data_IF_449603306623
#
_entry.id   IF_449603306623
#
_cell.length_a   1.000
_cell.length_b   1.000
_cell.length_c   1.000
_cell.angle_alpha   90.00
_cell.angle_beta   90.00
_cell.angle_gamma   90.00
#
_symmetry.space_group_name_H-M   'P 1'
#
loop_
_entity.id
_entity.type
_entity.pdbx_description
1 polymer ?
#
# COMPACT_ATOMS: atom_id res chain seq x y z
N UNK A 1 4.76 -23.51 18.97
CA UNK A 1 5.13 -22.02 19.41
C UNK A 1 6.51 -22.43 19.01
N UNK A 2 7.17 -21.92 17.60
CA UNK A 2 7.89 -22.25 16.79
C UNK A 2 9.56 -21.82 17.10
N UNK A 3 10.36 -22.46 16.90
CA UNK A 3 11.99 -22.37 17.34
C UNK A 3 12.36 -21.51 16.42
N UNK A 4 11.89 -21.11 15.66
CA UNK A 4 12.34 -20.13 14.21
C UNK A 4 13.04 -18.84 13.81
N UNK A 5 12.47 -18.17 15.26
CA UNK A 5 12.70 -16.74 15.46
C UNK A 5 14.56 -16.62 16.26
N UNK A 6 15.15 -17.64 16.09
CA UNK A 6 16.07 -18.10 17.21
C UNK A 6 17.56 -17.74 16.21
N UNK A 7 17.44 -17.84 15.01
CA UNK A 7 18.55 -17.37 13.80
C UNK A 7 18.56 -16.17 13.80
N UNK A 8 20.02 -15.90 13.43
CA UNK A 8 20.20 -14.07 13.32
C UNK A 8 19.52 -13.89 11.98
N UNK A 9 19.12 -14.99 10.95
CA UNK A 9 18.44 -15.04 9.91
C UNK A 9 16.97 -14.29 10.05
N UNK A 10 16.31 -14.64 10.61
CA UNK A 10 14.76 -14.52 11.19
C UNK A 10 14.57 -13.13 11.15
N UNK A 11 15.49 -12.35 12.42
CA UNK A 11 15.19 -10.75 12.44
C UNK A 11 15.65 -9.79 10.67
N UNK A 12 16.35 -10.23 10.29
CA UNK A 12 16.90 -9.94 9.04
C UNK A 12 15.86 -9.91 7.80
N UNK A 13 14.81 -11.18 7.82
CA UNK A 13 13.66 -11.18 7.36
C UNK A 13 12.47 -10.06 7.38
N UNK A 14 12.51 -10.22 8.52
CA UNK A 14 10.94 -9.47 9.56
C UNK A 14 11.43 -7.56 9.12
N UNK A 15 13.20 -7.35 8.89
CA UNK A 15 13.13 -5.96 8.86
C UNK A 15 13.50 -5.45 7.51
N UNK A 16 13.49 -6.47 6.48
CA UNK A 16 13.27 -6.34 4.59
C UNK A 16 12.00 -6.24 4.14
N UNK A 17 11.17 -7.39 5.29
CA UNK A 17 9.60 -7.07 4.79
C UNK A 17 8.96 -5.56 5.52
N UNK A 18 9.48 -4.98 7.11
CA UNK A 18 9.03 -4.16 6.94
C UNK A 18 9.51 -2.69 6.33
N UNK A 19 10.81 -2.73 5.79
CA UNK A 19 11.07 -1.77 5.27
C UNK A 19 10.46 -1.72 3.79
N UNK A 20 10.45 -2.88 3.67
CA UNK A 20 9.43 -3.15 1.65
C UNK A 20 8.19 -2.59 1.85
N UNK A 21 7.07 -3.13 2.96
CA UNK A 21 6.08 -2.98 3.47
C UNK A 21 5.91 -0.98 3.31
N UNK A 22 6.75 -1.02 4.65
CA UNK A 22 6.64 0.64 5.15
C UNK A 22 7.36 1.69 3.98
N UNK A 23 8.41 1.29 3.36
CA UNK A 23 9.08 2.45 3.07
C UNK A 23 8.75 2.46 1.60
N UNK A 24 8.58 1.32 0.98
CA UNK A 24 8.63 1.37 -0.82
C UNK A 24 7.39 1.19 -0.67
N UNK A 25 6.08 0.50 -0.29
CA UNK A 25 4.60 0.39 -0.50
C UNK A 25 3.93 1.55 -0.10
N UNK A 26 4.60 2.51 1.21
CA UNK A 26 3.86 3.39 1.88
C UNK A 26 3.17 3.31 2.24
N UNK A 27 2.66 2.11 2.86
CA UNK A 27 1.26 1.60 3.83
C UNK A 27 1.19 2.20 4.96
N UNK A 28 0.24 2.10 5.47
CA UNK A 28 0.21 2.87 7.00
C UNK A 28 0.17 1.71 7.68
N UNK A 29 1.02 1.89 9.34
CA UNK A 29 1.27 1.06 10.28
C UNK A 29 0.27 0.19 10.22
N UNK A 30 -0.88 0.31 10.70
CA UNK A 30 -2.00 -0.02 10.61
C UNK A 30 -2.76 -0.87 9.42
N UNK A 31 -2.19 -1.06 8.07
CA UNK A 31 -2.35 -1.86 7.38
C UNK A 31 -1.40 -3.20 7.22
N UNK A 32 -2.32 -4.51 7.74
CA UNK A 32 -1.51 -5.88 7.82
C UNK A 32 -0.41 -5.89 6.63
N UNK A 33 0.72 -6.06 6.70
CA UNK A 33 1.50 -6.62 5.80
C UNK A 33 1.21 -8.02 4.70
N UNK A 34 1.99 -7.73 3.92
CA UNK A 34 0.54 -8.47 2.96
C UNK A 34 1.97 -10.00 2.97
N UNK A 35 0.68 -11.08 3.01
CA UNK A 35 1.39 -12.27 3.06
C UNK A 35 2.60 -12.72 2.17
N UNK A 36 2.55 -12.02 0.32
CA UNK A 36 3.85 -12.39 -0.33
C UNK A 36 4.54 -11.51 -0.18
N UNK A 37 5.04 -11.18 0.47
CA UNK A 37 6.04 -10.14 0.98
C UNK A 37 7.01 -11.32 1.49
N UNK A 38 6.38 -12.13 3.17
CA UNK A 38 7.31 -12.96 3.56
C UNK A 38 7.61 -14.01 2.53
N UNK A 39 6.62 -14.56 1.88
CA UNK A 39 6.92 -15.27 0.90
C UNK A 39 7.95 -15.35 0.24
N UNK A 40 8.36 -14.02 -0.45
CA UNK A 40 9.29 -13.09 -1.23
C UNK A 40 10.67 -13.19 -0.60
N UNK A 41 10.24 -12.69 0.99
CA UNK A 41 11.94 -12.70 1.47
C UNK A 41 12.10 -14.15 2.09
N UNK A 42 11.15 -14.98 2.16
CA UNK A 42 11.84 -16.37 2.55
C UNK A 42 12.94 -17.03 1.60
N UNK A 43 13.23 -16.12 0.37
CA UNK A 43 14.15 -16.88 -0.54
C UNK A 43 14.56 -15.08 -0.89
N UNK A 44 16.16 -15.37 -0.34
CA UNK A 44 16.97 -13.23 -0.32
C UNK A 44 17.13 -13.26 -2.14
N UNK A 45 17.62 -14.26 -2.74
CA UNK A 45 17.85 -13.85 -3.88
C UNK A 45 16.37 -13.55 -4.99
N UNK A 46 15.44 -14.30 -4.53
CA UNK A 46 14.41 -13.81 -5.20
C UNK A 46 13.58 -12.50 -4.79
N UNK A 47 13.97 -12.01 -3.29
CA UNK A 47 13.89 -10.89 -2.74
C UNK A 47 14.78 -9.82 -3.86
N UNK A 48 16.00 -9.99 -3.96
CA UNK A 48 16.77 -8.78 -4.63
C UNK A 48 16.94 -8.69 -6.00
N UNK A 49 16.22 -9.70 -6.70
CA UNK A 49 16.29 -9.69 -8.19
C UNK A 49 14.53 -9.42 -8.88
N UNK A 50 13.98 -9.18 -7.21
CA UNK A 50 12.36 -8.55 -7.59
C UNK A 50 12.57 -7.28 -8.39
N UNK A 51 11.66 -6.35 -9.45
CA UNK A 51 11.58 -5.76 -9.79
C UNK A 51 10.86 -4.55 -9.09
N UNK A 52 11.51 -3.91 -8.23
CA UNK A 52 11.16 -3.33 -7.27
C UNK A 52 10.62 -2.04 -7.67
N UNK A 53 11.52 -1.57 -8.50
CA UNK A 53 11.13 -0.15 -9.54
C UNK A 53 10.12 0.22 -10.02
N UNK A 54 10.19 -0.92 -10.94
CA UNK A 54 8.73 -1.00 -11.71
C UNK A 54 7.94 -1.09 -11.37
N UNK A 55 7.44 -2.32 -9.87
CA UNK A 55 6.47 -2.57 -8.99
C UNK A 55 6.35 -1.02 -8.05
N UNK A 56 6.62 -0.59 -7.35
CA UNK A 56 7.00 0.68 -6.50
C UNK A 56 6.15 1.73 -7.66
N UNK A 57 6.93 1.97 -8.95
CA UNK A 57 6.54 2.92 -9.91
C UNK A 57 5.03 2.46 -10.37
N UNK A 58 4.43 1.50 -10.79
CA UNK A 58 3.22 1.32 -10.92
C UNK A 58 1.99 1.41 -10.19
N UNK A 59 2.57 0.94 -8.56
CA UNK A 59 1.67 1.32 -7.22
C UNK A 59 1.43 2.66 -6.88
N UNK A 60 2.46 3.80 -7.17
CA UNK A 60 2.56 4.61 -7.20
C UNK A 60 1.64 5.62 -8.03
N UNK A 61 1.58 4.82 -9.52
CA UNK A 61 0.75 4.97 -10.46
C UNK A 61 -0.88 5.18 -10.05
N UNK A 62 -0.46 3.93 -9.15
CA UNK A 62 -1.82 3.65 -8.58
C UNK A 62 -2.71 4.11 -7.98
N UNK A 63 -1.81 4.38 -6.66
CA UNK A 63 -2.63 5.40 -6.13
C UNK A 63 -2.56 6.51 -5.93
N UNK A 64 -2.24 6.99 -6.96
CA UNK A 64 -2.42 8.59 -7.72
C UNK A 64 -3.67 8.30 -8.54
N UNK A 65 -3.91 7.56 -8.93
CA UNK A 65 -5.45 7.71 -10.12
C UNK A 65 -6.47 7.31 -8.84
N UNK A 66 -6.13 6.54 -8.18
CA UNK A 66 -7.28 5.97 -7.24
C UNK A 66 -7.17 7.15 -6.19
N UNK A 67 -6.50 8.47 -5.24
CA UNK A 67 -6.49 9.84 -4.72
C UNK A 67 -7.15 10.56 -5.63
N UNK A 68 -7.05 10.86 -6.85
CA UNK A 68 -7.76 11.38 -7.89
C UNK A 68 -9.03 11.33 -8.67
N UNK A 69 -9.54 9.81 -8.31
CA UNK A 69 -10.77 9.17 -8.44
C UNK A 69 -11.64 9.75 -7.15
N UNK A 70 -10.93 9.72 -5.95
CA UNK A 70 -11.40 9.81 -4.81
C UNK A 70 -12.13 11.40 -4.39
N UNK A 71 -11.06 12.14 -4.90
CA UNK A 71 -10.95 13.55 -4.95
C UNK A 71 -12.05 14.14 -5.90
N UNK A 72 -12.42 13.14 -6.95
CA UNK A 72 -13.57 13.98 -7.94
C UNK A 72 -14.92 12.85 -7.77
N UNK A 73 -15.00 12.22 -6.54
CA UNK A 73 -16.71 11.64 -6.49
C UNK A 73 -16.81 12.31 -5.54
N UNK A 74 -15.97 12.70 -3.88
CA UNK A 74 -16.41 14.51 -3.14
C UNK A 74 -17.09 15.47 -4.09
N UNK A 75 -16.14 15.55 -4.92
CA UNK A 75 -16.62 17.21 -5.45
C UNK A 75 -17.88 17.14 -6.22
N UNK A 76 -18.13 15.47 -6.73
CA UNK A 76 -19.80 15.36 -7.53
C UNK A 76 -20.35 15.40 -6.38
N UNK A 77 -20.36 15.11 -5.42
CA UNK A 77 -21.38 14.82 -4.31
C UNK A 77 -21.66 16.28 -3.44
N UNK A 78 -20.47 17.11 -3.50
CA UNK A 78 -20.81 18.17 -3.15
C UNK A 78 -21.71 19.19 -4.05
N UNK A 79 -21.24 18.90 -5.12
CA UNK A 79 -21.65 19.96 -6.34
C UNK A 79 -23.57 19.52 -6.34
N UNK A 80 -23.83 17.99 -6.44
CA UNK A 80 -24.84 17.90 -6.26
C UNK A 80 -25.50 17.99 -5.08
N UNK A 81 -24.85 18.27 -3.67
CA UNK A 81 -26.47 18.27 -2.70
C UNK A 81 -26.36 20.04 -3.29
N UNK A 82 -25.19 20.88 -3.83
CA UNK A 82 -25.57 22.63 -3.44
C UNK A 82 -26.32 22.49 -4.97
N UNK A 83 -26.48 21.98 -5.99
CA UNK A 83 -27.78 21.98 -7.15
C UNK A 83 -29.18 21.88 -6.08
N UNK A 84 -28.95 20.58 -5.71
CA UNK A 84 -30.62 20.44 -5.11
C UNK A 84 -30.89 21.12 -3.96
N UNK A 85 -29.95 22.13 -3.10
CA UNK A 85 -30.27 22.79 -2.28
C UNK A 85 -31.08 24.33 -3.23
N UNK A 86 -29.74 24.54 -3.96
CA UNK A 86 -30.62 25.84 -5.06
C UNK A 86 -31.88 25.77 -5.48
N UNK A 87 -32.05 24.44 -6.07
CA UNK A 87 -33.36 24.34 -7.06
C UNK A 87 -34.67 23.75 -5.95
N UNK A 88 -34.69 23.20 -4.31
CA UNK A 88 -35.71 23.84 -2.96
C UNK A 88 -35.81 24.78 -2.36
N UNK A 89 -35.17 26.17 -3.37
CA UNK A 89 -35.58 27.42 -2.19
C UNK A 89 -36.59 28.14 -3.37
N UNK A 90 -36.76 27.63 -4.37
CA UNK A 90 -37.87 28.27 -5.25
C UNK A 90 -39.48 28.20 -5.15
#
# INVERSE_FOLDING_TARGET
MDRQFEQPKGGLKIALVLIANNVLLGQDLRRKVSLWLFALVEDLESFKSFPWGSYVYMMTIHYLRQGFRSANASRKVVAHYNLTVSIGQY
#
